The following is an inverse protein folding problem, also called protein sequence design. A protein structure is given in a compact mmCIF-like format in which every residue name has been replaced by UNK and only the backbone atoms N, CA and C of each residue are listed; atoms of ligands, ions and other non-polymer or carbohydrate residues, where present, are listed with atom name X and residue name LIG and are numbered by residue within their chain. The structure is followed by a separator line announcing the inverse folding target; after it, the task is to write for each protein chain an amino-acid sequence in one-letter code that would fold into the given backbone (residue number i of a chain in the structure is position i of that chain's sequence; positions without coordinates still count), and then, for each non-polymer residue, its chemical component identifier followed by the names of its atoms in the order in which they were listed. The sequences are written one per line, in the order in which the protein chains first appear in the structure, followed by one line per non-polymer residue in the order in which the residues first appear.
data_IF_064327882828
#
_entry.id   IF_064327882828
#
_cell.length_a   1.000
_cell.length_b   1.000
_cell.length_c   1.000
_cell.angle_alpha   90.00
_cell.angle_beta   90.00
_cell.angle_gamma   90.00
#
_symmetry.space_group_name_H-M   'P 1'
#
loop_
_entity.id
_entity.type
_entity.pdbx_description
1 polymer ?
#
# COMPACT_ATOMS: atom_id res chain seq x y z
N UNK A 1 31.52 9.93 -9.35
CA UNK A 1 30.16 9.72 -10.09
C UNK A 1 29.41 9.78 -8.59
N UNK A 2 28.61 11.21 -8.13
CA UNK A 2 27.70 11.83 -7.65
C UNK A 2 26.30 10.42 -7.59
N UNK A 3 26.02 10.19 -7.11
CA UNK A 3 24.45 9.33 -6.86
C UNK A 3 23.58 10.06 -7.40
N UNK A 4 23.23 11.26 -8.61
CA UNK A 4 22.14 11.79 -8.69
C UNK A 4 20.86 11.56 -8.01
N UNK A 5 20.64 10.10 -8.39
CA UNK A 5 19.71 9.17 -7.93
C UNK A 5 18.86 9.09 -6.77
N UNK A 6 19.72 9.76 -5.60
CA UNK A 6 19.51 9.40 -4.26
C UNK A 6 18.91 10.99 -3.56
N UNK A 7 19.01 12.41 -4.80
CA UNK A 7 18.23 13.43 -4.61
C UNK A 7 16.89 13.58 -5.21
N UNK A 8 16.48 12.86 -5.94
CA UNK A 8 15.06 12.59 -6.39
C UNK A 8 14.65 11.45 -6.55
N UNK A 9 13.37 11.79 -5.48
CA UNK A 9 12.94 10.46 -5.09
C UNK A 9 11.25 10.73 -5.03
N UNK A 10 10.69 9.64 -5.36
CA UNK A 10 9.36 9.43 -4.45
C UNK A 10 9.42 9.03 -2.67
N UNK A 11 9.22 9.57 -2.10
CA UNK A 11 8.75 8.27 -0.54
C UNK A 11 7.53 8.71 -0.29
N UNK A 12 6.91 7.30 0.04
CA UNK A 12 5.45 7.17 0.02
C UNK A 12 5.51 5.92 0.79
N UNK A 13 4.09 5.90 1.82
CA UNK A 13 3.72 5.05 2.92
C UNK A 13 2.25 5.32 2.86
N UNK A 14 1.54 3.51 2.78
CA UNK A 14 0.21 3.33 2.35
C UNK A 14 -0.41 3.00 3.89
N UNK A 15 -1.56 3.12 4.01
CA UNK A 15 -2.25 2.90 5.17
C UNK A 15 -3.52 1.44 4.23
N UNK A 16 -3.38 0.25 4.70
CA UNK A 16 -4.21 -0.53 3.97
C UNK A 16 -5.28 -1.57 4.79
N UNK A 17 -6.23 -1.86 4.62
CA UNK A 17 -7.20 -2.69 5.38
C UNK A 17 -6.49 -4.54 5.63
N UNK A 18 -5.28 -4.89 5.18
CA UNK A 18 -4.82 -5.90 5.83
C UNK A 18 -3.42 -5.98 5.17
N UNK A 19 -3.02 -7.49 4.72
CA UNK A 19 -1.18 -7.03 4.61
C UNK A 19 -1.14 -7.69 3.01
N UNK A 20 -2.78 -8.28 2.88
CA UNK A 20 -2.64 -8.79 1.53
C UNK A 20 -2.85 -8.09 0.41
N UNK A 21 -1.53 -7.50 -0.89
CA UNK A 21 -1.74 -6.63 -1.75
C UNK A 21 -3.46 -7.24 -2.62
N UNK A 22 -3.46 -8.10 -3.01
CA UNK A 22 -4.66 -8.80 -3.57
C UNK A 22 -5.81 -8.67 -3.40
N UNK A 23 -5.72 -8.80 -1.82
CA UNK A 23 -7.40 -9.43 -1.15
C UNK A 23 -7.66 -7.77 -0.43
N UNK A 24 -7.15 -6.98 -0.39
CA UNK A 24 -7.02 -5.85 0.89
C UNK A 24 -7.08 -4.52 0.11
N UNK A 25 -7.28 -3.49 0.68
CA UNK A 25 -7.74 -2.25 -0.15
C UNK A 25 -6.90 -1.28 0.19
N UNK A 26 -6.41 -0.11 0.16
CA UNK A 26 -5.53 0.79 0.46
C UNK A 26 -7.18 2.03 0.94
N UNK A 27 -6.20 2.81 2.21
CA UNK A 27 -7.34 3.33 2.71
C UNK A 27 -6.80 4.78 2.84
N UNK A 28 -5.57 4.89 2.47
CA UNK A 28 -4.95 6.40 3.10
C UNK A 28 -3.65 6.12 2.10
N UNK A 29 -2.77 7.27 1.12
CA UNK A 29 -1.83 7.37 0.24
C UNK A 29 -1.13 8.81 0.95
N UNK A 30 0.47 8.54 1.61
CA UNK A 30 0.78 9.79 1.58
C UNK A 30 1.91 9.84 1.05
N UNK A 31 2.71 10.91 0.36
CA UNK A 31 4.02 10.80 -0.86
C UNK A 31 4.41 11.92 -0.31
N UNK A 32 5.67 12.14 -0.48
CA UNK A 32 6.28 13.36 -0.70
C UNK A 32 7.29 13.59 -2.05
N UNK A 33 7.38 14.58 -2.72
CA UNK A 33 8.68 14.20 -3.69
C UNK A 33 9.58 15.26 -2.97
N UNK A 34 11.19 14.56 -3.25
CA UNK A 34 12.08 14.85 -2.98
C UNK A 34 12.86 15.38 -4.12
N UNK A 35 13.56 16.75 -4.88
CA UNK A 35 14.03 17.05 -5.42
C UNK A 35 15.65 18.02 -5.04
N UNK A 36 16.48 17.61 -5.54
CA UNK A 36 18.16 17.80 -4.43
C UNK A 36 17.58 18.03 -3.08
N UNK A 37 16.92 16.78 -2.62
CA UNK A 37 17.55 16.98 -1.34
C UNK A 37 16.53 17.32 -0.27
N UNK A 38 15.78 18.29 -0.99
CA UNK A 38 14.26 18.67 -0.28
C UNK A 38 13.09 18.37 -0.89
N UNK A 39 12.34 18.72 0.02
CA UNK A 39 10.63 18.43 0.11
C UNK A 39 9.95 19.39 -0.95
N UNK A 40 9.80 18.92 -1.76
CA UNK A 40 9.24 19.81 -3.07
C UNK A 40 7.90 20.10 -3.29
N UNK A 41 6.68 19.18 -3.02
CA UNK A 41 5.55 18.84 -3.07
C UNK A 41 5.27 17.64 -2.01
N UNK A 42 3.85 17.35 -1.49
CA UNK A 42 3.38 16.65 -0.77
C UNK A 42 2.09 16.18 -1.86
N UNK A 43 1.84 14.37 -2.03
CA UNK A 43 1.05 14.06 -1.82
C UNK A 43 0.09 12.97 -0.89
N UNK A 44 -1.60 13.69 -0.52
CA UNK A 44 -1.91 12.88 0.73
C UNK A 44 -3.44 12.59 0.54
N UNK A 45 -4.05 11.61 0.37
CA UNK A 45 -5.26 11.00 -0.38
C UNK A 45 -6.20 10.09 0.65
N UNK A 46 -6.76 10.74 1.01
CA UNK A 46 -7.84 9.29 1.68
C UNK A 46 -8.17 8.17 0.40
N UNK A 47 -8.72 7.03 0.40
CA UNK A 47 -8.84 6.01 -0.08
C UNK A 47 -10.38 5.04 0.09
N UNK A 48 -11.57 5.51 0.29
CA UNK A 48 -12.91 4.97 0.00
C UNK A 48 -12.48 3.19 -0.18
N UNK A 49 -12.18 2.06 0.62
CA UNK A 49 -12.24 0.52 0.56
C UNK A 49 -13.16 0.27 0.01
N UNK A 50 -14.78 0.62 -0.58
CA UNK A 50 -15.88 -0.03 -0.79
C UNK A 50 -16.07 -1.07 0.26
N UNK A 51 -15.91 -0.94 1.33
CA UNK A 51 -15.90 -2.06 2.49
C UNK A 51 -15.82 -1.73 3.87
N UNK A 52 -16.77 -2.14 5.10
CA UNK A 52 -15.97 -1.41 6.28
C UNK A 52 -14.47 -1.60 6.83
N UNK A 53 -13.80 -1.41 7.23
CA UNK A 53 -12.22 -1.02 7.79
C UNK A 53 -12.61 -1.92 8.72
N UNK A 54 -11.82 -3.03 9.13
CA UNK A 54 -11.72 -3.82 9.92
C UNK A 54 -11.06 -2.89 11.35
N UNK A 55 -11.84 -3.56 12.56
CA UNK A 55 -12.11 -2.73 13.60
C UNK A 55 -10.23 -2.73 14.19
N UNK A 56 -9.74 -3.78 13.84
CA UNK A 56 -8.18 -3.76 14.36
C UNK A 56 -6.82 -3.14 13.20
N UNK A 57 -7.53 -2.43 12.31
CA UNK A 57 -6.95 -1.45 11.89
C UNK A 57 -7.69 -0.14 11.98
N UNK A 58 -8.49 0.13 12.19
CA UNK A 58 -8.97 1.12 12.97
C UNK A 58 -8.01 1.80 14.32
N UNK A 59 -7.91 0.82 14.98
CA UNK A 59 -7.27 0.53 16.22
C UNK A 59 -5.43 1.17 16.36
N UNK A 60 -4.94 0.51 14.68
CA UNK A 60 -3.54 1.00 14.52
C UNK A 60 -3.60 2.09 13.65
N UNK A 61 -4.61 2.43 12.88
CA UNK A 61 -4.59 3.74 12.18
C UNK A 61 -5.08 4.78 12.47
N UNK A 62 -6.12 4.62 13.52
CA UNK A 62 -6.97 5.68 13.97
C UNK A 62 -8.09 6.06 12.90
N UNK A 63 -7.83 5.66 11.35
CA UNK A 63 -8.67 5.61 9.96
C UNK A 63 -10.14 4.98 10.38
N UNK A 64 -10.79 5.29 10.76
CA UNK A 64 -12.31 5.24 10.79
C UNK A 64 -13.34 5.03 9.48
N UNK A 65 -14.21 4.00 9.05
CA UNK A 65 -15.45 4.59 7.92
C UNK A 65 -15.60 5.71 7.44
N UNK A 66 -16.22 6.81 8.57
CA UNK A 66 -16.45 7.85 8.64
C UNK A 66 -15.56 8.79 7.72
N UNK A 67 -14.19 8.36 7.66
CA UNK A 67 -12.92 9.37 7.44
C UNK A 67 -13.05 9.05 5.78
N UNK A 68 -13.17 8.55 5.54
CA UNK A 68 -13.12 7.49 3.64
C UNK A 68 -14.38 7.65 3.44
N UNK A 69 -15.44 7.55 3.81
CA UNK A 69 -16.60 7.47 3.28
C UNK A 69 -17.18 8.15 2.36
N UNK A 70 -16.70 9.80 1.94
CA UNK A 70 -16.65 10.58 1.19
C UNK A 70 -15.48 10.35 -0.07
N UNK A 71 -14.34 9.65 0.55
CA UNK A 71 -12.88 9.81 -0.44
C UNK A 71 -13.52 8.69 -1.21
N UNK A 72 -12.67 9.39 -2.84
CA UNK A 72 -12.27 8.70 -3.91
C UNK A 72 -11.81 7.33 -3.58
N UNK A 73 -13.09 6.54 -4.76
CA UNK A 73 -11.94 4.91 -4.70
C UNK A 73 -11.07 4.97 -5.91
N UNK A 74 -9.81 3.92 -5.21
CA UNK A 74 -8.33 3.52 -5.66
C UNK A 74 -8.92 3.65 -7.29
N UNK A 75 -9.69 3.78 -7.86
CA UNK A 75 -10.11 3.99 -9.49
C UNK A 75 -9.88 5.09 -9.85
N UNK A 76 -10.23 6.54 -8.61
CA UNK A 76 -10.35 7.37 -9.43
C UNK A 76 -9.02 8.46 -8.65
N UNK A 77 -8.14 7.81 -7.24
CA UNK A 77 -6.97 8.33 -6.65
C UNK A 77 -5.64 7.63 -7.63
N UNK A 78 -6.24 6.51 -8.10
CA UNK A 78 -4.31 5.80 -8.67
C UNK A 78 -3.79 6.49 -9.73
N UNK A 79 -4.93 7.70 -10.83
CA UNK A 79 -4.10 8.23 -11.81
C UNK A 79 -2.90 9.35 -11.16
N UNK A 80 -3.88 10.06 -10.67
CA UNK A 80 -2.73 11.31 -9.83
C UNK A 80 -2.00 10.75 -9.03
N UNK A 81 -1.96 9.84 -8.18
CA UNK A 81 -0.84 9.38 -7.40
C UNK A 81 0.62 8.60 -8.67
N UNK A 82 -0.07 8.18 -9.78
CA UNK A 82 0.90 8.11 -10.87
C UNK A 82 1.33 8.93 -11.36
N UNK A 83 0.63 10.27 -11.77
CA UNK A 83 1.51 10.95 -12.29
C UNK A 83 1.99 11.69 -11.07
N UNK A 84 2.15 11.88 -9.66
CA UNK A 84 3.05 12.63 -9.07
C UNK A 84 3.88 11.71 -8.81
N UNK A 85 4.02 10.33 -8.76
CA UNK A 85 5.41 9.67 -9.09
C UNK A 85 6.06 9.83 -10.47
N UNK A 86 5.43 10.32 -11.52
CA UNK A 86 6.33 10.00 -12.44
C UNK A 86 7.68 9.39 -13.15
N UNK A 87 8.14 9.26 -13.06
CA UNK A 87 9.65 8.90 -13.58
C UNK A 87 10.58 8.32 -12.24
N UNK A 88 10.32 9.09 -11.45
CA UNK A 88 11.44 9.19 -9.99
C UNK A 88 11.13 7.87 -9.33
N UNK A 89 12.38 7.64 -8.79
CA UNK A 89 13.08 6.42 -8.13
C UNK A 89 11.74 6.58 -6.39
N UNK A 90 11.28 5.31 -6.11
CA UNK A 90 10.90 5.20 -4.91
C UNK A 90 11.81 4.91 -3.82
N UNK A 91 11.27 5.71 -2.34
CA UNK A 91 12.14 5.20 -1.10
C UNK A 91 10.65 5.24 -0.31
N UNK A 92 10.87 4.10 0.00
CA UNK A 92 9.86 3.75 1.77
C UNK A 92 10.39 3.16 3.14
N UNK A 93 9.81 2.63 4.06
CA UNK A 93 10.43 1.57 5.38
C UNK A 93 9.28 0.39 4.88
N UNK A 94 10.24 -0.52 4.49
CA UNK A 94 9.75 -1.97 3.99
C UNK A 94 8.71 -1.40 2.48
N UNK A 95 9.44 -0.88 1.85
CA UNK A 95 8.98 -0.33 0.20
C UNK A 95 8.31 -1.47 -0.49
N UNK A 96 8.88 -2.44 -0.52
CA UNK A 96 8.24 -4.13 -0.70
C UNK A 96 6.65 -3.96 -0.69
N UNK A 97 6.52 -3.63 0.73
CA UNK A 97 4.67 -4.15 1.40
C UNK A 97 3.78 -3.18 0.35
N UNK A 98 4.12 -1.86 -0.14
CA UNK A 98 3.36 -0.27 -0.40
C UNK A 98 3.61 -0.94 -1.75
N UNK A 99 4.61 -0.74 -2.29
CA UNK A 99 4.79 -1.15 -3.83
C UNK A 99 3.74 -2.42 -4.52
N UNK A 100 3.90 -3.46 -3.70
CA UNK A 100 2.81 -4.42 -4.14
C UNK A 100 1.63 -3.66 -4.22
N UNK A 101 0.84 -3.34 -3.21
CA UNK A 101 -0.03 -2.59 -3.03
C UNK A 101 -0.56 -1.96 -4.53
N UNK A 102 0.27 -0.93 -4.38
CA UNK A 102 0.25 0.26 -5.96
C UNK A 102 0.03 -0.96 -7.19
N UNK A 103 1.06 -1.66 -7.16
CA UNK A 103 1.58 -2.37 -8.45
C UNK A 103 -0.28 -3.44 -8.49
N UNK A 104 -0.51 -4.17 -7.79
CA UNK A 104 -1.44 -5.13 -7.82
C UNK A 104 -3.22 -3.98 -8.37
N UNK A 105 -3.32 -3.07 -7.97
CA UNK A 105 -4.36 -2.19 -8.12
C UNK A 105 -3.75 -1.51 -9.36
N UNK A 106 -2.42 -1.30 -10.01
CA UNK A 106 -2.40 -1.06 -11.43
C UNK A 106 -2.56 -2.15 -12.36
N UNK A 107 -2.61 -3.14 -12.14
CA UNK A 107 -2.60 -4.37 -12.68
C UNK A 107 -4.10 -4.82 -13.12
N UNK A 108 -4.92 -4.62 -12.10
CA UNK A 108 -6.46 -5.12 -11.95
C UNK A 108 -6.97 -3.37 -12.84
N UNK A 109 -6.58 -2.51 -13.09
CA UNK A 109 -6.64 -1.50 -13.41
C UNK A 109 -6.31 -0.89 -14.86
N UNK A 110 -5.54 -1.53 -15.56
CA UNK A 110 -4.54 -1.58 -16.54
C UNK A 110 -3.83 -0.70 -16.75
N UNK A 111 -3.28 0.04 -15.70
CA UNK A 111 -1.88 0.45 -15.67
C UNK A 111 -0.61 -0.29 -15.46
N UNK A 112 0.64 0.29 -15.30
CA UNK A 112 1.54 -0.13 -14.99
C UNK A 112 2.44 0.76 -13.53
N UNK A 113 3.56 0.15 -13.27
CA UNK A 113 4.17 0.51 -11.89
C UNK A 113 5.28 -0.11 -11.78
N UNK A 114 6.01 0.51 -12.37
CA UNK A 114 7.64 -0.56 -12.28
C UNK A 114 8.89 0.58 -12.04
N UNK A 115 9.13 0.45 -10.83
CA UNK A 115 10.03 1.80 -10.43
C UNK A 115 11.23 0.78 -9.56
N UNK A 116 12.43 1.37 -9.58
CA UNK A 116 13.49 1.34 -8.81
C UNK A 116 13.25 1.97 -7.71
N UNK A 117 13.46 1.38 -6.35
CA UNK A 117 13.04 1.51 -4.93
C UNK A 117 14.54 1.42 -4.39
N UNK A 118 14.26 2.42 -3.06
CA UNK A 118 15.40 1.94 -1.88
C UNK A 118 14.43 2.14 -0.60
N UNK A 119 15.16 1.06 0.30
CA UNK A 119 14.21 0.44 1.02
C UNK A 119 14.76 0.91 2.69
N UNK A 120 14.39 1.47 3.35
CA UNK A 120 15.39 2.29 4.93
C UNK A 120 15.26 0.89 5.65
N UNK A 121 14.18 0.12 5.74
CA UNK A 121 14.41 -1.00 6.51
C UNK A 121 15.58 -1.77 6.24
N UNK A 122 15.50 -2.20 4.68
CA UNK A 122 16.62 -3.36 4.25
C UNK A 122 18.23 -2.66 4.55
N UNK A 123 18.89 -1.42 4.45
CA UNK A 123 19.93 -0.42 4.82
C UNK A 123 19.71 -0.50 6.73
N UNK A 124 18.51 -0.61 7.44
CA UNK A 124 19.26 -0.52 8.69
C UNK A 124 19.11 -2.01 9.40
N UNK A 125 18.72 -3.05 8.24
CA UNK A 125 19.07 -4.60 8.86
C UNK A 125 19.91 -4.85 8.38
N UNK A 126 21.43 -4.22 7.74
CA UNK A 126 22.24 -4.16 7.33
C UNK A 126 23.58 -3.49 8.26
N UNK A 127 22.87 -2.51 8.66
CA UNK A 127 24.09 -1.85 9.58
C UNK A 127 23.80 -1.56 10.73
N UNK A 128 22.85 -1.77 11.29
CA UNK A 128 21.84 -1.12 12.62
C UNK A 128 21.36 -2.96 13.33
N UNK A 129 22.40 -3.61 13.34
CA UNK A 129 21.98 -5.52 13.35
C UNK A 129 21.65 -5.30 15.21
N UNK A 130 22.73 -4.16 15.89
CA UNK A 130 23.15 -4.36 17.34
C UNK A 130 21.08 -4.12 17.98
N UNK A 131 20.70 -3.13 17.44
CA UNK A 131 19.59 -3.25 17.46
C UNK A 131 17.88 -3.64 17.73
N UNK A 132 17.52 -3.76 18.45
CA UNK A 132 16.26 -4.98 18.89
C UNK A 132 15.44 -5.53 17.89
N UNK A 133 14.78 -3.52 17.08
CA UNK A 133 14.01 -4.04 16.31
C UNK A 133 14.08 -2.72 15.27
N UNK A 134 14.02 -2.78 13.94
CA UNK A 134 14.62 -2.10 12.89
C UNK A 134 13.00 -1.48 12.31
N UNK A 135 11.81 -1.16 13.05
CA UNK A 135 10.84 -1.01 12.52
C UNK A 135 11.06 0.47 12.63
N UNK A 136 9.90 1.36 11.46
CA UNK A 136 10.20 2.47 11.91
C UNK A 136 10.42 3.62 12.43
N UNK A 137 9.23 3.03 13.63
CA UNK A 137 9.26 4.00 15.47
C UNK A 137 10.37 3.75 15.93
N UNK A 138 10.87 2.66 16.63
CA UNK A 138 12.10 2.29 17.11
C UNK A 138 13.32 3.04 16.51
N UNK A 139 13.16 3.15 15.09
CA UNK A 139 14.50 3.77 14.33
C UNK A 139 14.20 5.38 14.98
N UNK A 140 13.29 5.33 14.45
CA UNK A 140 12.74 6.92 14.89
C UNK A 140 13.31 7.62 15.79
N UNK A 141 12.91 6.95 17.24
CA UNK A 141 13.18 7.02 17.98
C UNK A 141 15.11 7.37 18.25
N UNK A 142 15.14 6.14 18.08
CA UNK A 142 16.85 5.90 17.97
C UNK A 142 17.77 6.89 17.12
N UNK A 143 17.31 7.80 16.40
CA UNK A 143 17.48 8.76 15.60
C UNK A 143 17.21 10.41 16.00
N UNK A 144 16.37 10.34 17.07
CA UNK A 144 15.19 11.44 17.77
C UNK A 144 14.63 12.19 16.50
N UNK A 145 13.98 11.51 15.60
CA UNK A 145 13.24 11.68 14.59
C UNK A 145 11.97 11.87 15.30
N UNK A 146 11.09 13.13 15.45
CA UNK A 146 9.51 13.14 15.41
C UNK A 146 8.43 12.26 14.50
N UNK A 147 7.77 11.33 15.21
CA UNK A 147 6.65 10.37 14.45
C UNK A 147 5.51 10.48 15.73
N UNK A 148 5.14 11.55 16.00
CA UNK A 148 4.00 12.52 16.89
C UNK A 148 2.41 11.78 16.54
N UNK A 149 2.40 11.77 15.20
CA UNK A 149 1.43 11.06 14.30
C UNK A 149 1.67 9.90 13.67
N UNK A 150 2.20 8.85 13.98
CA UNK A 150 2.58 7.41 13.61
C UNK A 150 1.43 7.10 12.96
N UNK A 151 1.04 6.08 11.76
CA UNK A 151 0.35 5.81 11.11
C UNK A 151 -1.01 6.29 10.45
N UNK A 152 -0.21 7.73 9.96
CA UNK A 152 -0.91 8.07 9.04
C UNK A 152 0.22 8.39 7.53
N UNK A 153 -0.09 7.48 6.88
CA UNK A 153 0.77 7.58 5.67
C UNK A 153 1.73 8.75 5.13
N UNK A 154 1.24 9.79 5.34
CA UNK A 154 2.09 11.29 5.01
C UNK A 154 3.31 11.81 5.79
N UNK A 155 3.15 11.37 6.73
CA UNK A 155 3.86 11.74 8.48
C UNK A 155 4.48 10.30 7.97
N UNK A 156 4.52 9.13 8.03
CA UNK A 156 5.09 7.80 8.06
C UNK A 156 6.48 8.02 6.58
N UNK A 157 5.64 9.04 5.75
CA UNK A 157 6.84 8.98 4.66
C UNK A 157 7.80 10.37 5.05
N UNK A 158 7.44 11.41 5.83
CA UNK A 158 8.39 12.01 6.00
C UNK A 158 9.05 11.49 6.94
N UNK A 159 8.70 10.37 7.90
CA UNK A 159 9.71 10.28 9.13
C UNK A 159 10.66 9.37 8.54
N UNK A 160 10.49 8.53 7.28
CA UNK A 160 10.77 7.76 6.39
C UNK A 160 11.86 8.40 5.67
N UNK A 161 11.35 9.38 4.97
CA UNK A 161 12.81 10.77 4.44
C UNK A 161 13.71 11.20 5.05
N UNK A 162 13.72 11.43 6.64
CA UNK A 162 14.41 11.89 7.45
C UNK A 162 15.27 10.45 7.82
N UNK A 163 14.65 9.95 8.16
CA UNK A 163 15.54 8.12 8.80
C UNK A 163 16.35 8.08 7.56
N UNK A 164 16.34 8.19 6.24
CA UNK A 164 17.06 7.57 5.16
C UNK A 164 18.15 8.87 5.01
N UNK A 165 18.10 10.21 5.19
CA UNK A 165 19.24 11.31 5.59
C UNK A 165 19.81 10.92 6.76
N UNK A 166 19.82 10.40 7.46
CA UNK A 166 20.20 9.74 8.74
C UNK A 166 21.31 8.63 8.15
N UNK A 167 20.98 7.57 7.67
CA UNK A 167 21.13 6.39 7.39
C UNK A 167 22.23 6.73 5.99
N UNK A 168 21.96 7.77 5.40
CA UNK A 168 22.62 8.31 4.06
C UNK A 168 24.04 9.21 4.59
N UNK A 169 23.80 9.91 5.89
CA UNK A 169 25.27 10.67 6.50
C UNK A 169 25.81 9.61 7.45
N UNK A 170 25.26 8.75 7.78
CA UNK A 170 26.28 7.20 9.24
C UNK A 170 26.71 6.46 7.91
N UNK A 171 26.38 5.78 6.89
CA UNK A 171 26.70 4.50 6.35
C UNK A 171 26.95 5.22 4.75
N UNK A 172 26.88 5.87 3.97
CA UNK A 172 27.28 6.28 2.58
C UNK A 172 28.71 5.78 2.20
N UNK A 173 29.27 6.25 3.23
CA UNK A 173 31.01 6.54 2.76
C UNK A 173 31.52 4.77 3.25
N UNK A 174 30.56 4.31 4.08
CA UNK A 174 31.13 3.13 4.71
C UNK A 174 30.42 2.01 3.68
N UNK A 175 29.54 1.89 2.92
CA UNK A 175 29.01 1.18 1.86
C UNK A 175 28.18 1.48 0.70
N UNK A 176 28.41 2.60 -0.11
CA UNK A 176 27.78 3.16 -1.19
C UNK A 176 26.74 2.10 -1.50
N UNK A 177 26.99 0.68 -1.65
CA UNK A 177 25.83 0.12 -2.76
C UNK A 177 24.87 -0.44 -1.74
N UNK A 178 24.49 0.05 -0.83
CA UNK A 178 23.37 -0.08 0.26
C UNK A 178 22.06 1.23 -0.26
N UNK A 179 22.69 1.85 -1.48
CA UNK A 179 21.82 2.75 -1.47
C UNK A 179 21.77 3.00 -2.81
N UNK A 180 21.97 2.22 -3.75
CA UNK A 180 21.76 1.87 -4.98
C UNK A 180 20.06 1.63 -5.28
N UNK A 181 19.47 2.32 -5.89
CA UNK A 181 18.30 1.86 -5.79
C UNK A 181 17.81 0.63 -6.85
N UNK A 182 17.09 -0.48 -6.53
CA UNK A 182 16.93 -1.88 -7.13
C UNK A 182 15.46 -1.95 -7.62
N UNK A 183 15.43 -2.65 -8.81
CA UNK A 183 13.93 -2.85 -9.02
C UNK A 183 13.24 -4.18 -8.25
N UNK A 184 11.90 -3.91 -8.10
CA UNK A 184 10.94 -4.94 -6.96
C UNK A 184 10.65 -5.95 -7.85
N UNK A 185 11.49 -7.01 -8.07
CA UNK A 185 10.64 -8.01 -9.40
C UNK A 185 9.52 -8.46 -8.14
N UNK A 186 8.14 -8.28 -8.65
CA UNK A 186 7.08 -8.77 -7.55
C UNK A 186 5.76 -8.58 -8.97
N UNK A 187 4.81 -9.26 -9.19
CA UNK A 187 4.05 -9.01 -9.84
C UNK A 187 2.71 -9.91 -9.59
N UNK A 188 1.99 -9.51 -9.55
CA UNK A 188 0.35 -9.76 -8.84
C UNK A 188 -0.10 -11.11 -9.60
N UNK A 189 0.19 -12.03 -8.68
CA UNK A 189 -0.84 -13.21 -9.34
C UNK A 189 -1.70 -13.30 -10.64
N UNK A 190 -1.84 -13.61 -12.05
CA UNK A 190 -2.58 -13.61 -12.79
C UNK A 190 -4.15 -14.40 -11.72
N UNK A 191 -4.93 -13.15 -11.91
CA UNK A 191 -6.42 -13.18 -11.79
C UNK A 191 -7.06 -14.03 -12.31
N UNK A 192 -7.39 -15.41 -12.02
CA UNK A 192 -8.21 -16.24 -12.54
C UNK A 192 -9.63 -15.45 -12.57
N UNK A 193 -10.23 -16.00 -13.75
CA UNK A 193 -12.12 -15.30 -14.11
C UNK A 193 -12.47 -16.65 -13.12
N UNK A 194 -13.46 -16.09 -12.72
CA UNK A 194 -14.83 -16.88 -12.29
C UNK A 194 -15.07 -18.43 -13.11
N UNK A 195 -14.68 -19.57 -12.25
CA UNK A 195 -15.07 -20.81 -12.96
C UNK A 195 -16.79 -21.38 -12.96
N UNK A 196 -16.86 -21.57 -14.39
CA UNK A 196 -18.60 -22.42 -14.49
C UNK A 196 -19.01 -23.26 -13.49
N UNK A 197 -18.14 -23.32 -12.32
CA UNK A 197 -18.67 -23.81 -11.15
C UNK A 197 -19.02 -22.80 -10.05
N UNK A 198 -18.02 -22.35 -10.07
CA UNK A 198 -18.83 -20.71 -9.26
C UNK A 198 -19.70 -19.84 -9.35
N UNK A 199 -19.67 -19.81 -10.69
CA UNK A 199 -20.97 -19.00 -11.17
C UNK A 199 -21.81 -20.01 -11.02
N UNK A 200 -22.05 -20.82 -11.72
CA UNK A 200 -23.23 -21.65 -11.09
C UNK A 200 -23.50 -21.73 -9.89
N UNK A 201 -23.16 -21.82 -9.16
CA UNK A 201 -22.91 -21.77 -7.60
C UNK A 201 -23.61 -20.23 -6.55
N UNK A 202 -22.81 -19.68 -7.23
CA UNK A 202 -22.96 -18.39 -6.83
C UNK A 202 -24.55 -18.06 -7.35
N UNK A 203 -24.73 -18.23 -8.55
CA UNK A 203 -26.60 -17.97 -9.17
C UNK A 203 -27.74 -18.20 -8.62
N UNK A 204 -27.17 -19.67 -8.02
CA UNK A 204 -28.12 -20.66 -7.27
C UNK A 204 -28.18 -20.11 -5.76
N UNK A 205 -26.90 -19.36 -4.84
CA UNK A 205 -27.44 -18.87 -3.92
C UNK A 205 -27.65 -17.47 -4.60
N UNK A 206 -27.50 -16.29 -4.71
CA UNK A 206 -28.42 -15.39 -5.29
C UNK A 206 -29.81 -15.65 -5.26
N UNK A 207 -30.62 -16.42 -5.98
CA UNK A 207 -31.90 -16.88 -6.45
C UNK A 207 -32.93 -17.48 -5.43
N UNK A 208 -31.94 -18.84 -4.73
CA UNK A 208 -32.17 -18.77 -3.58
C UNK A 208 -32.58 -18.25 -2.53
N UNK A 209 -31.84 -17.18 -1.99
CA UNK A 209 -32.07 -16.16 -1.36
C UNK A 209 -32.43 -15.03 -1.35
N UNK A 210 -32.74 -14.68 -2.88
CA UNK A 210 -33.79 -13.79 -3.44
C UNK A 210 -32.52 -12.24 -3.24
N UNK A 211 -31.47 -12.16 -3.03
CA UNK A 211 -30.82 -11.48 -2.67
C UNK A 211 -30.33 -10.75 -4.32
N UNK A 212 -30.07 -9.19 -4.18
CA UNK A 212 -30.05 -8.54 -5.06
C UNK A 212 -28.51 -8.27 -4.82
N UNK A 213 -27.85 -8.38 -6.02
CA UNK A 213 -26.74 -8.36 -6.49
C UNK A 213 -26.05 -7.35 -7.82
N UNK A 214 -25.51 -6.50 -7.32
CA UNK A 214 -25.49 -5.12 -8.36
C UNK A 214 -23.96 -5.32 -9.83
N UNK A 215 -23.09 -6.79 -8.68
CA UNK A 215 -21.81 -6.92 -9.65
C UNK A 215 -22.68 -7.44 -11.14
N UNK A 216 -21.88 -7.50 -12.01
CA UNK A 216 -22.27 -8.10 -13.51
C UNK A 216 -20.89 -9.88 -12.70
N UNK A 217 -21.80 -11.11 -12.02
CA UNK A 217 -21.31 -12.09 -12.15
C UNK A 217 -20.23 -12.40 -13.16
N UNK A 218 -20.37 -12.52 -14.79
CA UNK A 218 -19.74 -12.66 -15.40
C UNK A 218 -18.22 -12.06 -15.46
N UNK A 219 -17.96 -11.43 -14.77
CA UNK A 219 -16.86 -10.67 -15.17
C UNK A 219 -15.86 -10.66 -13.77
N UNK A 220 -16.66 -11.14 -12.43
CA UNK A 220 -15.69 -11.54 -11.67
C UNK A 220 -14.47 -12.67 -11.54
N UNK A 221 -13.65 -12.22 -10.77
CA UNK A 221 -12.42 -13.23 -10.70
C UNK A 221 -12.52 -14.29 -9.76
N UNK A 222 -12.04 -15.35 -9.74
CA UNK A 222 -11.91 -16.61 -8.94
C UNK A 222 -12.25 -16.13 -7.76
N UNK A 223 -11.54 -15.50 -6.91
CA UNK A 223 -11.22 -14.76 -5.88
C UNK A 223 -12.21 -14.16 -5.07
N UNK A 224 -12.89 -13.17 -6.21
CA UNK A 224 -14.10 -12.30 -6.03
C UNK A 224 -15.42 -13.17 -5.51
N UNK A 225 -15.84 -14.15 -6.43
CA UNK A 225 -16.24 -14.94 -6.77
C UNK A 225 -16.69 -16.08 -5.53
N UNK A 226 -15.43 -16.00 -5.01
CA UNK A 226 -15.36 -16.94 -3.47
C UNK A 226 -15.51 -16.10 -2.12
N UNK A 227 -15.11 -14.79 -2.45
CA UNK A 227 -15.76 -13.90 -0.99
C UNK A 227 -17.03 -13.65 -1.03
N UNK A 228 -17.81 -13.70 -2.44
CA UNK A 228 -19.38 -12.85 -2.61
C UNK A 228 -20.02 -14.39 -2.18
N UNK A 229 -19.71 -15.29 -2.35
CA UNK A 229 -20.33 -16.70 -1.77
C UNK A 229 -19.98 -16.48 -0.22
N UNK A 230 -18.73 -16.57 0.26
CA UNK A 230 -18.74 -16.37 1.94
C UNK A 230 -19.29 -15.66 2.35
N UNK A 231 -19.59 -14.59 1.88
CA UNK A 231 -20.06 -13.21 2.27
C UNK A 231 -21.96 -13.73 2.68
N UNK A 232 -22.35 -14.39 1.36
CA UNK A 232 -23.75 -14.41 1.53
C UNK A 232 -24.44 -15.72 2.16
N UNK A 233 -23.30 -16.91 2.76
CA UNK A 233 -23.25 -17.86 3.79
C UNK A 233 -22.78 -17.61 5.11
N UNK A 234 -22.32 -16.44 5.32
CA UNK A 234 -22.27 -16.20 6.47
C UNK A 234 -23.36 -15.02 6.60
N UNK A 235 -23.89 -14.44 5.89
CA UNK A 235 -25.70 -13.72 6.03
C UNK A 235 -26.53 -14.45 6.23
N UNK A 236 -26.67 -15.55 5.49
CA UNK A 236 -27.75 -16.72 5.67
C UNK A 236 -27.71 -17.13 7.27
N UNK A 237 -26.40 -17.53 7.08
CA UNK A 237 -26.21 -18.26 8.79
C UNK A 237 -27.00 -17.15 9.90
N UNK A 238 -26.06 -16.28 9.89
CA UNK A 238 -26.70 -15.36 10.74
C UNK A 238 -28.05 -14.54 10.73
N UNK A 239 -28.86 -15.04 9.48
CA UNK A 239 -30.36 -14.80 9.63
C UNK A 239 -30.34 -13.53 9.45
N UNK A 240 -29.71 -12.21 9.08
CA UNK A 240 -29.90 -11.18 8.28
C UNK A 240 -30.00 -11.24 6.76
N UNK A 241 -31.44 -11.16 6.84
CA UNK A 241 -31.96 -10.90 5.90
C UNK A 241 -31.99 -9.21 4.81
#
# INVERSE_FOLDING_TARGET
MRNEYIDHLIVFDLETTGCNPVQDYIIEIGAIKIKDGEIVSKYHQMVNPGIPIPYFITEITGITDDMVSDAPYISEALPSFLDFCDTDYILGHNISFDYRFIKSKCSSLGYTFNKKALDTLTIARKFLKHLPSRSLGPLCEYYGIDLRNAHRAIHDAEATYRLFQCLKKDFMDVDASAFIAKEITWDPPKQEMITSRQKKYLADLIRMHRLVVNEDIETLTKSEASRMIDKILVQVRSGQK
#
